data_IF_524283585864
#
_entry.id   IF_524283585864
#
_cell.length_a   1.000
_cell.length_b   1.000
_cell.length_c   1.000
_cell.angle_alpha   90.00
_cell.angle_beta   90.00
_cell.angle_gamma   90.00
#
_symmetry.space_group_name_H-M   'P 1'
#
loop_
_entity.id
_entity.type
_entity.pdbx_description
1 polymer ?
#
# COMPACT_ATOMS: atom_id res chain seq x y z
N UNK A 1 6.09 32.38 -7.09
CA UNK A 1 7.47 32.08 -6.73
C UNK A 1 7.38 31.79 -5.15
N UNK A 2 6.32 31.18 -4.36
CA UNK A 2 6.72 30.59 -3.34
C UNK A 2 7.95 29.69 -2.97
N UNK A 3 9.07 30.66 -2.03
CA UNK A 3 10.32 29.79 -1.82
C UNK A 3 9.49 29.10 -0.48
N UNK A 4 9.86 27.66 -1.07
CA UNK A 4 9.45 26.40 -0.86
C UNK A 4 10.48 26.13 -0.08
N UNK A 5 10.24 26.46 1.33
CA UNK A 5 10.72 26.21 3.11
C UNK A 5 11.21 24.65 2.85
N UNK A 6 12.48 24.51 3.17
CA UNK A 6 13.30 23.71 2.96
C UNK A 6 13.41 23.28 4.58
N UNK A 7 13.14 22.23 5.05
CA UNK A 7 13.46 22.56 6.99
C UNK A 7 14.63 21.68 6.81
N UNK A 8 15.46 21.96 8.09
CA UNK A 8 16.70 21.73 8.26
C UNK A 8 16.64 19.93 8.40
N UNK A 9 16.19 19.16 8.96
CA UNK A 9 15.32 17.39 9.49
C UNK A 9 14.48 17.59 8.97
N UNK A 10 13.93 15.90 9.00
CA UNK A 10 12.70 15.25 8.99
C UNK A 10 11.92 15.47 10.69
N UNK A 11 12.35 15.62 11.45
CA UNK A 11 11.88 16.42 12.45
C UNK A 11 11.01 17.47 12.80
N UNK A 12 11.79 18.73 12.01
CA UNK A 12 11.54 19.91 11.82
C UNK A 12 10.17 20.06 10.92
N UNK A 13 9.76 18.94 9.79
CA UNK A 13 9.32 19.23 8.40
C UNK A 13 7.94 18.07 9.79
N UNK A 14 7.84 17.21 10.38
CA UNK A 14 7.29 16.59 11.13
C UNK A 14 6.56 18.06 12.39
N UNK A 15 7.32 18.48 12.92
CA UNK A 15 7.17 19.43 13.86
C UNK A 15 6.11 20.04 13.02
N UNK A 16 6.21 20.61 12.09
CA UNK A 16 4.90 21.69 11.28
C UNK A 16 4.40 21.34 11.44
N UNK A 17 4.02 19.88 10.79
CA UNK A 17 2.89 18.95 10.33
C UNK A 17 1.89 18.41 11.70
N UNK A 18 2.49 18.06 12.92
CA UNK A 18 1.90 16.86 13.67
C UNK A 18 2.94 17.55 14.77
N UNK A 19 3.07 18.59 15.41
CA UNK A 19 3.61 19.15 16.42
C UNK A 19 3.94 18.14 18.00
N UNK A 20 2.71 17.76 18.01
CA UNK A 20 2.44 16.73 19.43
C UNK A 20 2.96 15.04 18.70
N UNK A 21 2.80 14.56 17.92
CA UNK A 21 3.37 13.65 17.03
C UNK A 21 4.83 12.94 18.48
N UNK A 22 4.40 11.79 18.83
CA UNK A 22 5.77 11.10 19.95
C UNK A 22 6.98 10.90 19.61
N UNK A 23 7.04 10.50 18.07
CA UNK A 23 8.06 10.81 17.15
C UNK A 23 8.99 11.93 17.31
N UNK A 24 8.99 13.03 17.68
CA UNK A 24 9.03 14.22 17.52
C UNK A 24 10.61 14.11 19.18
N UNK A 25 10.32 13.15 19.77
CA UNK A 25 11.00 12.86 21.43
C UNK A 25 12.39 11.93 20.62
N UNK A 26 12.70 11.04 19.69
CA UNK A 26 13.78 10.73 19.41
C UNK A 26 14.87 11.92 19.28
N UNK A 27 14.46 13.18 18.90
CA UNK A 27 15.36 14.34 18.90
C UNK A 27 14.89 15.35 19.82
N UNK A 28 13.90 15.42 20.47
CA UNK A 28 13.30 16.23 21.66
C UNK A 28 14.11 15.42 22.92
N UNK A 29 14.33 14.28 22.94
CA UNK A 29 14.60 13.63 24.44
C UNK A 29 15.84 12.88 24.17
N UNK A 30 16.67 13.05 25.42
CA UNK A 30 17.77 12.79 25.67
C UNK A 30 17.85 11.18 26.09
N UNK A 31 16.87 10.55 27.10
CA UNK A 31 16.29 9.49 27.61
C UNK A 31 14.69 9.15 27.69
N UNK A 32 14.79 7.57 27.42
CA UNK A 32 13.65 6.95 26.90
C UNK A 32 13.76 6.03 26.40
N UNK A 33 12.04 5.22 25.93
CA UNK A 33 12.11 4.53 25.01
C UNK A 33 11.11 4.86 23.63
N UNK A 34 10.73 4.64 22.69
CA UNK A 34 9.34 4.97 22.05
C UNK A 34 9.15 3.57 21.69
N UNK A 35 7.61 3.43 22.41
CA UNK A 35 7.10 1.92 21.69
C UNK A 35 5.98 2.43 20.99
N UNK A 36 6.18 1.59 19.76
CA UNK A 36 4.96 1.77 18.50
C UNK A 36 3.67 1.19 18.94
N UNK A 37 2.87 1.31 19.07
CA UNK A 37 1.41 0.41 20.02
C UNK A 37 0.60 0.77 18.57
N UNK A 38 -0.22 -0.34 17.99
CA UNK A 38 -1.58 0.23 16.89
C UNK A 38 -2.68 -0.10 17.52
N UNK A 39 -3.35 0.48 17.36
CA UNK A 39 -4.88 0.23 18.05
C UNK A 39 -5.89 0.55 16.52
N UNK A 40 -6.68 -0.64 16.15
CA UNK A 40 -7.50 -0.22 15.17
C UNK A 40 -8.89 -0.22 15.55
N UNK A 41 -9.60 1.07 14.93
CA UNK A 41 -11.21 0.42 15.51
C UNK A 41 -11.95 -0.39 14.12
N UNK A 42 -12.44 -1.29 14.90
CA UNK A 42 -14.06 -1.53 14.25
C UNK A 42 -15.09 -0.80 13.70
N UNK A 43 -15.28 -0.70 12.33
CA UNK A 43 -16.40 0.30 11.57
C UNK A 43 -17.14 -0.50 10.63
N UNK A 44 -18.40 -0.80 10.85
CA UNK A 44 -19.45 -1.34 10.22
C UNK A 44 -19.66 -0.23 8.79
N UNK A 45 -19.30 -1.00 7.72
CA UNK A 45 -19.37 -0.05 6.51
C UNK A 45 -21.04 -0.39 5.85
N UNK A 46 -21.09 0.35 4.93
CA UNK A 46 -22.30 0.20 4.35
C UNK A 46 -22.97 -1.17 3.62
N UNK A 47 -22.45 -1.71 3.37
CA UNK A 47 -22.43 -2.65 2.77
C UNK A 47 -22.45 -4.63 3.82
N UNK A 48 -22.47 -3.98 5.09
CA UNK A 48 -22.78 -5.00 6.18
C UNK A 48 -20.75 -5.16 6.16
N UNK A 49 -20.35 -4.98 5.67
CA UNK A 49 -18.58 -5.49 5.97
C UNK A 49 -17.81 -4.65 7.20
N UNK A 50 -17.00 -5.53 8.03
CA UNK A 50 -16.68 -4.88 8.87
C UNK A 50 -14.90 -4.50 8.72
N UNK A 51 -14.66 -3.00 8.47
CA UNK A 51 -13.24 -2.67 8.27
C UNK A 51 -12.25 -2.06 9.90
N UNK A 52 -11.21 -2.65 9.58
CA UNK A 52 -10.43 -2.37 10.98
C UNK A 52 -9.33 -1.38 10.71
N UNK A 53 -9.52 -0.13 11.24
CA UNK A 53 -9.27 1.11 10.51
C UNK A 53 -8.30 1.94 11.45
N UNK A 54 -7.25 2.61 11.71
CA UNK A 54 -6.24 3.40 12.51
C UNK A 54 -7.08 4.55 13.28
N UNK A 55 -6.49 4.51 14.24
CA UNK A 55 -7.36 5.68 15.18
C UNK A 55 -7.39 6.81 14.90
N UNK A 56 -6.28 7.47 14.01
CA UNK A 56 -6.18 8.58 13.50
C UNK A 56 -6.77 9.00 11.79
N UNK A 57 -7.87 8.76 11.88
CA UNK A 57 -8.77 8.81 10.24
C UNK A 57 -9.27 10.59 10.57
N UNK A 58 -8.78 11.87 10.71
CA UNK A 58 -9.82 12.77 10.63
C UNK A 58 -9.60 13.31 9.69
N UNK A 59 -8.54 13.99 9.04
CA UNK A 59 -8.67 15.25 8.08
C UNK A 59 -6.95 14.82 7.72
N UNK A 60 -5.84 14.74 7.85
CA UNK A 60 -4.73 14.52 7.03
C UNK A 60 -3.53 12.83 6.88
N UNK A 61 -3.58 12.86 5.45
CA UNK A 61 -2.77 11.92 5.03
C UNK A 61 -1.40 11.76 4.63
N UNK A 62 -0.75 11.22 4.91
CA UNK A 62 1.10 11.30 4.62
C UNK A 62 1.23 10.72 3.10
N UNK A 63 2.41 10.78 2.63
CA UNK A 63 3.43 9.84 1.60
C UNK A 63 4.88 10.50 1.82
N UNK A 64 5.39 9.53 1.95
CA UNK A 64 6.88 10.07 2.43
C UNK A 64 7.46 9.48 1.08
N UNK A 65 8.22 10.91 0.45
CA UNK A 65 9.02 10.70 -0.74
C UNK A 65 10.56 11.11 -0.40
N UNK A 66 11.78 9.93 -0.91
CA UNK A 66 13.14 10.23 -0.28
C UNK A 66 13.56 11.46 -1.24
N UNK A 67 13.05 11.55 -2.46
CA UNK A 67 13.54 13.06 -2.91
C UNK A 67 12.36 13.66 -3.73
N UNK A 68 12.71 15.04 -4.28
CA UNK A 68 11.61 15.77 -4.41
C UNK A 68 11.42 15.73 -6.38
N UNK A 69 10.69 14.51 -6.42
CA UNK A 69 10.58 13.80 -7.63
C UNK A 69 9.44 14.95 -8.91
N UNK A 70 8.31 15.65 -7.83
CA UNK A 70 7.52 16.84 -8.79
C UNK A 70 8.64 17.49 -10.21
N UNK A 71 9.96 17.38 -10.01
CA UNK A 71 10.58 18.12 -11.03
C UNK A 71 11.28 17.80 -11.97
N UNK A 72 11.10 15.85 -12.39
CA UNK A 72 11.38 15.04 -13.20
C UNK A 72 10.06 14.15 -13.40
N UNK A 73 9.29 13.80 -12.55
CA UNK A 73 8.24 12.91 -12.69
C UNK A 73 6.69 13.08 -12.16
N UNK A 74 5.81 12.95 -13.05
CA UNK A 74 4.19 12.92 -12.58
C UNK A 74 4.21 11.92 -11.45
N UNK A 75 2.99 12.46 -10.18
CA UNK A 75 3.34 11.60 -9.29
C UNK A 75 2.01 10.86 -9.40
N UNK A 76 2.32 9.97 -10.43
CA UNK A 76 0.80 8.69 -10.51
C UNK A 76 1.09 7.20 -10.01
N UNK A 77 -0.15 6.48 -9.66
CA UNK A 77 0.08 5.43 -9.47
C UNK A 77 1.17 4.35 -10.22
N UNK A 78 1.40 2.63 -9.75
CA UNK A 78 2.41 2.04 -10.57
C UNK A 78 2.02 1.21 -11.74
N UNK A 79 0.65 1.48 -11.75
CA UNK A 79 0.34 1.18 -13.04
C UNK A 79 0.22 2.20 -14.39
N UNK A 80 0.57 3.32 -13.97
CA UNK A 80 0.54 4.52 -15.08
C UNK A 80 1.91 4.75 -15.27
N UNK A 81 2.50 4.41 -14.53
CA UNK A 81 4.40 4.87 -15.04
C UNK A 81 4.82 4.04 -15.90
N UNK A 82 5.46 4.86 -16.74
CA UNK A 82 6.49 4.38 -17.77
C UNK A 82 7.64 4.09 -16.71
N UNK A 83 7.88 2.83 -17.40
CA UNK A 83 9.13 2.37 -16.78
C UNK A 83 10.38 2.23 -17.91
N UNK A 84 9.71 2.42 -19.05
CA UNK A 84 10.93 2.39 -20.42
C UNK A 84 10.10 2.95 -21.34
N UNK A 85 11.20 3.50 -22.33
CA UNK A 85 10.33 4.33 -23.57
C UNK A 85 9.47 3.55 -24.44
N UNK A 86 9.82 1.86 -24.06
CA UNK A 86 8.61 0.66 -25.09
C UNK A 86 7.32 0.65 -24.52
N UNK A 87 7.28 1.28 -22.84
CA UNK A 87 6.09 1.17 -22.11
C UNK A 87 5.15 2.39 -22.77
N UNK A 88 6.04 3.33 -22.98
CA UNK A 88 5.12 4.57 -23.28
C UNK A 88 4.42 4.46 -25.07
N UNK A 89 3.32 5.15 -24.89
CA UNK A 89 2.20 4.99 -25.79
C UNK A 89 2.48 6.30 -26.55
N UNK A 90 1.80 6.53 -27.97
CA UNK A 90 1.96 7.89 -28.90
C UNK A 90 1.87 8.85 -28.05
N UNK A 91 1.08 9.14 -26.81
CA UNK A 91 0.59 10.52 -26.15
C UNK A 91 1.82 10.64 -24.83
N UNK A 92 2.55 9.76 -25.04
CA UNK A 92 3.66 9.59 -23.66
C UNK A 92 3.13 8.98 -22.35
N UNK A 93 1.72 8.50 -22.40
CA UNK A 93 1.37 7.69 -21.06
C UNK A 93 1.82 6.42 -21.39
N UNK A 94 1.81 5.59 -20.40
CA UNK A 94 1.88 4.16 -20.35
C UNK A 94 1.22 3.41 -21.42
N UNK A 95 0.97 2.88 -22.39
CA UNK A 95 0.06 1.80 -22.84
C UNK A 95 -0.82 0.73 -22.03
N UNK A 96 -1.83 1.59 -22.94
CA UNK A 96 -3.76 0.61 -22.61
C UNK A 96 -2.85 -0.83 -22.38
N UNK A 97 -2.61 -1.36 -23.22
CA UNK A 97 -2.27 -3.13 -23.44
C UNK A 97 -1.33 -3.29 -22.34
N UNK A 98 -0.80 -3.08 -21.74
CA UNK A 98 0.17 -2.91 -20.53
C UNK A 98 -0.56 -2.85 -18.72
N UNK A 99 -1.87 -1.68 -19.16
CA UNK A 99 -2.18 -1.53 -17.88
C UNK A 99 -3.79 -2.35 -18.26
N UNK A 100 -4.11 -3.25 -19.20
CA UNK A 100 -4.98 -4.45 -18.83
C UNK A 100 -3.93 -5.66 -18.64
N UNK A 101 -3.19 -5.81 -19.14
CA UNK A 101 -2.24 -7.08 -18.56
C UNK A 101 -1.91 -6.78 -16.90
N UNK A 102 -1.58 -5.63 -16.56
CA UNK A 102 -1.53 -5.75 -14.86
C UNK A 102 -2.92 -5.64 -13.98
N UNK A 103 -3.84 -5.28 -14.70
CA UNK A 103 -5.25 -5.76 -14.21
C UNK A 103 -5.60 -7.57 -13.97
N UNK A 104 -5.31 -8.04 -14.99
CA UNK A 104 -5.26 -9.55 -15.38
C UNK A 104 -4.48 -9.48 -14.22
N UNK A 105 -3.07 -9.79 -14.25
CA UNK A 105 -2.05 -10.10 -12.79
C UNK A 105 -2.72 -9.64 -11.68
N UNK A 106 -3.86 -8.73 -11.33
CA UNK A 106 -4.58 -8.41 -9.72
C UNK A 106 -5.65 -9.20 -9.90
N UNK A 107 -6.15 -9.71 -10.94
CA UNK A 107 -7.58 -10.80 -10.91
C UNK A 107 -7.22 -12.09 -10.28
N UNK A 108 -5.42 -12.35 -11.28
CA UNK A 108 -5.54 -13.97 -10.87
C UNK A 108 -5.13 -13.48 -9.51
N UNK A 109 -4.36 -12.33 -8.81
CA UNK A 109 -3.18 -12.43 -7.47
C UNK A 109 -5.23 -12.60 -6.50
N UNK A 110 -6.45 -12.11 -6.96
CA UNK A 110 -7.19 -12.03 -5.85
C UNK A 110 -7.88 -13.26 -5.82
N UNK A 111 -7.79 -14.14 -7.02
CA UNK A 111 -8.22 -15.67 -7.27
C UNK A 111 -7.62 -16.75 -6.35
N UNK A 112 -6.05 -16.47 -6.08
CA UNK A 112 -5.25 -16.78 -5.21
C UNK A 112 -5.77 -16.85 -4.10
N UNK A 113 -5.65 -15.23 -3.33
CA UNK A 113 -5.70 -15.17 -2.27
C UNK A 113 -7.03 -15.53 -1.37
N UNK A 114 -8.38 -15.58 -2.49
CA UNK A 114 -9.40 -16.46 -2.22
C UNK A 114 -9.67 -17.72 -1.81
N UNK A 115 -8.04 -18.66 -2.16
CA UNK A 115 -7.96 -19.77 -1.15
C UNK A 115 -7.12 -19.70 -0.33
N UNK A 116 -6.88 -18.77 0.45
CA UNK A 116 -6.22 -18.88 1.80
C UNK A 116 -7.04 -18.73 2.62
N UNK A 117 -6.52 -19.93 3.97
CA UNK A 117 -7.76 -20.02 5.10
C UNK A 117 -7.95 -18.94 5.83
N UNK A 118 -7.15 -17.73 6.06
CA UNK A 118 -7.31 -16.57 6.45
C UNK A 118 -8.21 -15.32 6.07
N UNK A 119 -8.15 -15.71 4.99
CA UNK A 119 -9.28 -14.89 3.97
C UNK A 119 -10.29 -15.22 3.73
N UNK A 120 -10.61 -16.55 4.10
CA UNK A 120 -11.65 -17.58 4.41
C UNK A 120 -12.57 -17.30 5.95
N UNK A 121 -11.45 -17.23 7.06
CA UNK A 121 -12.14 -16.90 8.34
C UNK A 121 -12.21 -14.95 7.92
N UNK A 122 -11.81 -14.54 7.66
CA UNK A 122 -11.81 -13.21 7.66
C UNK A 122 -13.19 -12.72 7.06
N UNK A 123 -13.59 -13.32 6.05
CA UNK A 123 -14.87 -12.96 4.94
C UNK A 123 -16.17 -13.66 6.19
N UNK A 124 -15.74 -14.99 6.73
CA UNK A 124 -16.56 -15.41 7.64
C UNK A 124 -16.76 -14.70 8.55
N UNK A 125 -16.38 -13.83 8.96
CA UNK A 125 -16.32 -12.40 10.49
C UNK A 125 -16.43 -11.41 10.11
N UNK A 126 -17.16 -11.38 8.78
CA UNK A 126 -17.59 -10.25 7.96
C UNK A 126 -16.54 -8.76 6.88
N UNK A 127 -15.02 -9.36 7.84
CA UNK A 127 -13.86 -8.54 7.30
C UNK A 127 -14.02 -8.30 6.27
N UNK A 128 -13.89 -6.98 5.97
CA UNK A 128 -14.11 -6.88 4.53
C UNK A 128 -12.58 -6.78 4.26
N UNK A 129 -12.10 -7.64 2.39
CA UNK A 129 -11.17 -7.75 2.34
C UNK A 129 -10.92 -6.75 0.78
N UNK A 130 -10.01 -6.24 1.04
CA UNK A 130 -9.67 -5.00 -0.28
C UNK A 130 -8.44 -6.08 -1.12
N UNK A 131 -8.71 -7.09 -2.10
CA UNK A 131 -7.45 -7.48 -2.72
C UNK A 131 -6.97 -6.71 -3.65
N UNK A 132 -7.16 -5.20 -3.92
CA UNK A 132 -6.41 -4.32 -4.43
C UNK A 132 -5.38 -3.84 -4.38
N UNK A 133 -6.14 -3.37 -2.57
CA UNK A 133 -5.08 -2.80 -1.45
C UNK A 133 -4.38 -3.38 -1.00
N UNK A 134 -4.39 -4.68 -1.03
CA UNK A 134 -3.49 -6.08 -0.51
C UNK A 134 -2.44 -5.87 -1.42
N UNK A 135 -3.18 -6.09 -3.37
CA UNK A 135 -1.91 -5.87 -4.55
C UNK A 135 -0.74 -5.18 -4.39
N UNK A 136 -1.28 -4.21 -4.06
CA UNK A 136 -0.71 -2.73 -4.03
C UNK A 136 0.70 -2.33 -2.87
N UNK A 137 0.24 -3.01 -1.64
CA UNK A 137 1.39 -2.92 -0.44
C UNK A 137 2.11 -4.24 -0.40
N UNK A 138 2.03 -5.40 -1.60
CA UNK A 138 2.72 -5.98 -1.99
C UNK A 138 3.54 -6.12 -3.07
N UNK A 139 3.12 -4.79 -3.79
CA UNK A 139 4.16 -4.60 -4.95
C UNK A 139 3.86 -4.94 -6.28
N UNK A 140 2.34 -5.36 -6.31
CA UNK A 140 1.82 -5.25 -7.82
C UNK A 140 1.22 -3.39 -8.29
N UNK A 141 1.34 -3.84 -9.43
CA UNK A 141 1.17 -2.78 -10.12
C UNK A 141 -0.37 -2.24 -10.27
N UNK A 142 -1.19 -1.33 -9.29
CA UNK A 142 -2.43 -1.00 -9.32
C UNK A 142 -2.33 0.31 -9.73
N UNK A 143 -3.93 1.23 -9.87
CA UNK A 143 -4.29 2.29 -10.03
C UNK A 143 -4.73 3.24 -8.74
N UNK A 144 -3.94 2.80 -7.51
CA UNK A 144 -3.83 3.18 -5.76
C UNK A 144 -2.67 3.96 -5.86
N UNK A 145 -2.75 5.05 -5.49
CA UNK A 145 -1.84 5.46 -4.70
C UNK A 145 -1.67 5.66 -3.22
N UNK A 146 -0.50 5.20 -2.73
CA UNK A 146 -0.19 4.83 -1.05
C UNK A 146 -0.52 6.17 -0.09
N UNK A 147 -0.89 6.24 0.60
CA UNK A 147 -0.94 7.25 1.70
C UNK A 147 -1.20 6.75 3.19
N UNK A 148 -0.77 7.38 4.03
CA UNK A 148 -0.70 6.80 5.75
C UNK A 148 -1.53 7.94 6.53
N UNK A 149 -2.22 7.46 8.01
CA UNK A 149 -2.32 8.29 8.60
C UNK A 149 -1.38 9.01 9.96
N UNK A 150 -0.37 7.47 9.68
CA UNK A 150 1.27 7.82 10.56
C UNK A 150 1.75 8.45 10.19
N UNK A 151 2.47 9.65 10.49
CA UNK A 151 3.25 10.73 9.84
C UNK A 151 4.79 9.69 10.53
N UNK A 152 4.73 9.01 10.71
CA UNK A 152 6.41 8.31 11.46
C UNK A 152 6.37 7.26 10.46
N UNK A 153 5.33 6.86 9.91
CA UNK A 153 5.26 5.60 8.46
C UNK A 153 5.94 6.03 7.29
N UNK A 154 5.53 7.58 7.05
CA UNK A 154 5.57 8.73 6.21
C UNK A 154 7.08 8.75 6.09
N UNK A 155 7.45 9.12 7.42
CA UNK A 155 8.67 9.79 7.17
C UNK A 155 10.04 8.86 7.31
N UNK A 156 8.95 7.84 7.21
CA UNK A 156 10.36 6.52 7.15
C UNK A 156 10.79 6.16 5.38
N UNK A 157 9.14 5.97 4.72
CA UNK A 157 9.80 6.18 3.22
C UNK A 157 10.27 7.18 2.76
N UNK A 158 10.17 8.42 3.27
CA UNK A 158 10.69 9.97 3.47
C UNK A 158 12.29 10.08 3.65
N UNK A 159 12.63 9.11 3.79
CA UNK A 159 14.21 8.86 4.77
C UNK A 159 15.41 7.78 4.26
N UNK A 160 14.47 6.71 3.89
CA UNK A 160 14.73 5.38 3.64
C UNK A 160 14.49 5.31 1.94
N UNK A 161 15.60 4.45 1.67
CA UNK A 161 15.10 3.81 0.07
C UNK A 161 15.48 2.32 -0.31
N UNK A 162 15.12 1.70 -1.33
CA UNK A 162 14.94 -0.04 -1.18
C UNK A 162 15.96 -0.38 -2.08
N UNK A 163 17.36 -1.26 -1.54
CA UNK A 163 18.04 -1.65 -2.26
C UNK A 163 17.46 -3.23 -2.42
N UNK A 164 17.89 -3.47 -3.34
CA UNK A 164 17.55 -4.86 -3.89
C UNK A 164 18.35 -5.90 -3.89
N UNK A 165 19.51 -5.30 -3.71
CA UNK A 165 20.65 -6.42 -4.02
C UNK A 165 20.70 -6.83 -2.32
N UNK A 166 20.41 -5.89 -1.46
CA UNK A 166 20.28 -6.60 0.14
C UNK A 166 18.89 -6.72 0.59
N UNK A 167 18.14 -6.95 -0.47
CA UNK A 167 16.80 -7.37 -0.01
C UNK A 167 15.95 -6.30 1.17
N UNK A 168 16.90 -5.01 1.58
CA UNK A 168 16.16 -4.02 2.92
C UNK A 168 15.97 -2.54 2.42
N UNK A 169 15.15 -1.74 3.09
CA UNK A 169 15.52 -0.33 3.10
C UNK A 169 17.03 0.37 3.33
N UNK A 170 17.83 0.77 3.46
CA UNK A 170 18.63 2.20 3.84
C UNK A 170 18.57 3.15 3.61
N UNK A 171 18.94 3.98 4.64
CA UNK A 171 19.46 5.30 5.11
C UNK A 171 19.60 6.14 3.59
N UNK A 172 18.48 7.44 3.44
CA UNK A 172 19.40 8.08 3.25
C UNK A 172 20.02 9.35 3.24
N UNK A 173 21.33 8.96 3.13
CA UNK A 173 22.35 10.76 3.84
C UNK A 173 22.42 11.92 3.44
N UNK A 174 21.94 12.27 2.74
CA UNK A 174 22.07 13.20 1.46
C UNK A 174 20.75 13.34 0.64
N UNK A 175 20.57 14.63 0.34
CA UNK A 175 19.56 15.38 -0.85
C UNK A 175 18.33 16.03 0.03
N UNK A 176 17.29 16.41 -0.63
CA UNK A 176 16.07 16.90 -0.07
C UNK A 176 15.35 15.77 -0.45
N UNK A 177 14.49 15.11 0.63
CA UNK A 177 13.31 14.15 1.40
C UNK A 177 12.33 15.51 1.46
N UNK A 178 10.78 14.95 1.05
CA UNK A 178 9.63 15.39 1.15
C UNK A 178 8.50 14.24 1.70
N UNK A 179 7.97 15.47 2.95
CA UNK A 179 6.64 14.90 3.28
C UNK A 179 5.86 15.34 2.26
N UNK A 180 4.50 14.56 1.60
CA UNK A 180 3.62 14.63 0.94
C UNK A 180 1.95 14.54 2.10
N UNK A 181 1.30 16.24 1.95
CA UNK A 181 0.19 16.19 2.29
C UNK A 181 -1.25 15.94 1.93
N UNK A 182 -1.92 15.08 1.75
CA UNK A 182 -3.22 14.64 1.36
C UNK A 182 -4.69 15.18 2.04
N UNK A 183 -5.68 15.89 2.22
CA UNK A 183 -6.28 16.37 2.83
C UNK A 183 -7.84 15.79 2.47
N UNK A 184 -8.73 15.01 3.62
CA UNK A 184 -9.72 14.41 3.27
C UNK A 184 -10.46 14.38 4.66
N UNK A 185 -11.41 14.63 4.27
CA UNK A 185 -12.57 14.26 5.55
C UNK A 185 -13.22 13.19 4.81
N UNK A 186 -13.58 12.47 5.95
CA UNK A 186 -14.49 11.00 5.34
C UNK A 186 -15.98 11.23 6.14
N UNK A 187 -16.54 12.08 5.00
CA UNK A 187 -18.36 12.16 6.15
C UNK A 187 -18.87 10.95 5.58
N UNK A 188 -19.04 10.31 4.37
CA UNK A 188 -19.88 9.00 3.88
C UNK A 188 -18.95 8.14 3.02
N UNK A 189 -18.62 7.44 3.67
CA UNK A 189 -17.86 6.00 3.13
C UNK A 189 -18.82 5.47 1.46
N UNK A 190 -18.33 5.57 0.74
CA UNK A 190 -18.32 4.60 -0.80
C UNK A 190 -17.55 3.96 -1.01
N UNK A 191 -17.58 3.14 -1.81
CA UNK A 191 -16.96 2.03 -2.62
C UNK A 191 -16.20 2.87 -4.07
N UNK A 192 -17.24 4.09 -4.25
CA UNK A 192 -16.86 4.29 -5.86
C UNK A 192 -16.08 6.37 -5.16
N UNK A 193 -16.12 6.26 -4.33
CA UNK A 193 -14.88 6.81 -3.79
C UNK A 193 -13.40 7.33 -4.16
N UNK A 194 -12.33 8.38 -4.62
CA UNK A 194 -11.40 8.02 -5.32
C UNK A 194 -10.59 7.84 -3.69
N UNK A 195 -11.19 8.74 -2.62
CA UNK A 195 -10.41 7.78 -1.28
C UNK A 195 -10.72 6.38 -0.88
N UNK A 196 -9.43 5.69 0.25
CA UNK A 196 -10.07 4.33 0.25
C UNK A 196 -9.65 3.73 1.28
N UNK A 197 -10.43 3.53 2.72
CA UNK A 197 -10.55 2.86 3.71
C UNK A 197 -9.60 1.97 3.27
N UNK A 198 -8.67 1.65 3.83
CA UNK A 198 -7.52 0.11 4.24
C UNK A 198 -7.32 -0.40 5.40
N UNK A 199 -6.58 0.35 6.34
CA UNK A 199 -6.34 0.01 7.23
C UNK A 199 -5.92 -1.69 7.60
N UNK A 200 -6.17 -2.14 8.39
CA UNK A 200 -5.78 -4.04 8.57
C UNK A 200 -6.71 -4.54 8.10
N UNK A 201 -6.39 -5.64 7.80
CA UNK A 201 -6.65 -6.69 6.49
C UNK A 201 -6.26 -8.17 7.41
N UNK A 202 -6.73 -9.40 6.86
CA UNK A 202 -6.08 -10.39 6.97
C UNK A 202 -4.18 -10.90 7.37
N UNK A 203 -4.22 -9.99 6.13
CA UNK A 203 -2.33 -9.81 5.89
C UNK A 203 -2.46 -8.36 6.59
N UNK A 204 -1.09 -8.48 7.28
CA UNK A 204 -0.83 -7.22 8.42
C UNK A 204 0.13 -5.93 7.93
N UNK A 205 0.56 -6.56 6.66
CA UNK A 205 1.03 -5.02 6.07
C UNK A 205 0.82 -4.00 5.93
N UNK A 206 -0.44 -3.77 5.42
CA UNK A 206 -1.39 -2.57 5.47
C UNK A 206 -1.82 -1.73 6.68
N UNK A 207 -2.26 -2.63 7.58
CA UNK A 207 -2.12 -2.44 9.38
C UNK A 207 -1.05 -1.61 10.09
N UNK A 208 -0.01 -2.59 9.64
CA UNK A 208 0.99 -2.34 10.09
C UNK A 208 1.84 -0.77 9.74
N UNK A 209 1.71 -0.50 8.35
CA UNK A 209 1.82 0.96 7.54
C UNK A 209 0.79 2.11 8.00
N UNK A 210 -0.38 1.48 9.03
CA UNK A 210 -1.56 2.57 8.95
C UNK A 210 -2.48 3.38 7.86
N UNK A 211 -2.36 2.59 6.36
CA UNK A 211 -2.45 2.37 5.42
C UNK A 211 -3.64 2.85 4.89
N UNK A 212 -3.96 3.70 3.72
CA UNK A 212 -5.64 4.38 3.08
C UNK A 212 -4.91 4.26 1.63
N UNK A 213 -5.58 4.91 0.72
CA UNK A 213 -5.03 4.91 -0.67
C UNK A 213 -6.02 5.92 -1.66
N UNK A 214 -5.45 6.53 -2.81
CA UNK A 214 -6.43 7.30 -3.16
C UNK A 214 -6.39 6.77 -4.64
N UNK A 215 -7.61 6.57 -5.16
CA UNK A 215 -7.99 5.63 -6.49
C UNK A 215 -7.77 6.68 -7.59
N UNK A 216 -6.59 6.44 -8.74
CA UNK A 216 -6.42 7.41 -9.63
C UNK A 216 -7.09 7.12 -10.95
N UNK A 217 -7.18 7.76 -12.33
CA UNK A 217 -7.21 7.34 -13.56
C UNK A 217 -6.06 7.70 -13.87
N UNK A 218 -5.26 7.47 -15.08
CA UNK A 218 -4.06 7.92 -16.54
C UNK A 218 -4.01 8.82 -16.39
N UNK A 219 -5.39 10.18 -16.27
CA UNK A 219 -4.96 11.42 -16.53
C UNK A 219 -4.46 12.36 -15.62
N UNK A 220 -4.77 11.58 -14.15
CA UNK A 220 -5.10 12.54 -12.77
C UNK A 220 -3.00 12.25 -12.58
N UNK A 221 -2.29 13.62 -11.99
CA UNK A 221 -1.35 13.62 -11.13
C UNK A 221 -1.35 14.02 -9.57
N UNK A 222 -1.19 13.58 -8.78
CA UNK A 222 -1.44 13.48 -7.33
C UNK A 222 -0.79 14.98 -6.68
N UNK A 223 0.90 15.12 -7.51
CA UNK A 223 1.23 16.78 -7.02
C UNK A 223 -0.49 17.60 -7.21
N UNK A 224 -0.94 17.52 -7.89
CA UNK A 224 -1.91 18.64 -8.45
C UNK A 224 -2.89 19.26 -7.09
N UNK A 225 -3.36 18.18 -6.40
CA UNK A 225 -4.17 18.13 -5.36
C UNK A 225 -3.46 18.00 -3.57
N UNK A 226 -2.49 17.94 -3.69
CA UNK A 226 -1.82 18.28 -2.34
C UNK A 226 -0.64 18.94 -2.15
N UNK A 227 -0.05 18.70 -1.23
CA UNK A 227 0.29 19.83 -0.39
C UNK A 227 2.06 19.48 -0.08
N UNK A 228 2.87 19.74 -0.23
CA UNK A 228 3.91 19.33 0.47
C UNK A 228 4.96 20.04 0.95
N UNK A 229 5.74 19.31 2.00
CA UNK A 229 6.83 20.19 2.77
C UNK A 229 8.06 19.47 2.01
N UNK A 230 9.72 20.09 2.23
CA UNK A 230 10.58 19.54 1.71
C UNK A 230 11.70 19.30 3.12
N UNK A 231 12.34 18.89 3.02
CA UNK A 231 13.17 18.78 4.06
C UNK A 231 14.62 18.41 3.90
N UNK A 232 15.91 18.59 4.45
CA UNK A 232 17.37 17.94 4.43
C UNK A 232 17.86 16.95 4.69
N UNK A 233 18.28 16.58 4.11
CA UNK A 233 17.76 14.86 4.80
C UNK A 233 19.28 15.16 5.14
N UNK A 234 19.53 13.94 6.76
CA UNK A 234 20.74 14.46 7.44
C UNK A 234 20.74 12.56 8.00
N UNK A 235 22.21 11.59 7.53
CA UNK A 235 22.01 10.63 8.22
C UNK A 235 21.34 10.59 9.27
N UNK A 236 22.43 11.33 10.37
CA UNK A 236 21.83 10.72 11.90
C UNK A 236 20.42 10.55 12.03
N UNK A 237 19.91 11.34 11.66
CA UNK A 237 18.02 11.66 12.11
C UNK A 237 17.55 10.70 11.34
N UNK A 238 18.20 10.15 9.94
CA UNK A 238 17.30 9.47 9.28
C UNK A 238 17.12 7.74 10.20
N UNK A 239 18.73 7.78 10.55
CA UNK A 239 19.08 6.42 11.04
C UNK A 239 18.63 6.32 12.45
N UNK A 240 18.03 7.28 13.34
CA UNK A 240 17.58 7.16 14.69
C UNK A 240 15.68 6.84 14.35
N UNK A 241 15.39 7.78 13.10
CA UNK A 241 14.06 7.29 12.91
C UNK A 241 13.63 5.73 11.72
N UNK A 242 14.42 5.44 11.48
CA UNK A 242 14.95 4.25 10.43
C UNK A 242 14.73 3.04 11.73
N UNK A 243 15.55 3.11 13.03
CA UNK A 243 15.20 2.06 14.16
C UNK A 243 14.27 1.84 14.26
N UNK A 244 13.57 2.61 14.77
CA UNK A 244 11.99 2.71 15.40
C UNK A 244 11.24 1.31 14.63
N UNK A 245 11.31 1.19 13.35
CA UNK A 245 10.79 0.30 12.49
C UNK A 245 11.86 -1.00 12.59
N UNK A 246 12.74 -0.83 13.34
CA UNK A 246 13.58 -2.27 13.13
C UNK A 246 13.55 -2.88 14.23
N UNK A 247 13.04 -4.00 14.59
CA UNK A 247 12.84 -4.73 15.76
C UNK A 247 13.69 -6.42 15.76
N UNK A 248 15.03 -6.51 16.25
CA UNK A 248 15.59 -7.70 15.80
C UNK A 248 16.00 -8.01 14.70
N UNK A 249 16.47 -6.71 14.49
CA UNK A 249 16.75 -6.72 12.37
C UNK A 249 16.22 -7.15 11.32
N UNK A 250 14.99 -6.65 11.95
CA UNK A 250 13.72 -6.97 10.70
C UNK A 250 12.58 -5.87 10.95
N UNK A 251 12.60 -5.24 9.59
CA UNK A 251 11.49 -4.29 8.93
C UNK A 251 9.83 -4.27 10.10
N UNK A 252 9.62 -4.06 10.57
CA UNK A 252 7.90 -4.55 11.13
C UNK A 252 7.01 -3.94 10.14
N UNK A 253 7.31 -2.72 9.48
CA UNK A 253 6.39 -2.57 8.03
C UNK A 253 6.15 -3.28 6.89
N UNK A 254 7.19 -4.39 7.15
CA UNK A 254 6.82 -5.58 5.92
C UNK A 254 7.37 -6.80 6.14
N UNK A 255 5.77 -7.32 7.26
CA UNK A 255 5.94 -8.58 7.65
C UNK A 255 6.33 -9.69 7.11
N UNK A 256 7.18 -10.66 7.39
CA UNK A 256 6.73 -11.91 6.39
C UNK A 256 5.59 -12.79 6.41
N UNK A 257 4.94 -12.59 5.26
CA UNK A 257 3.72 -13.53 5.06
C UNK A 257 3.92 -13.72 3.75
N UNK A 258 2.78 -15.19 3.40
CA UNK A 258 3.28 -15.96 2.38
C UNK A 258 2.72 -15.28 1.02
N UNK A 259 1.86 -14.46 1.54
CA UNK A 259 1.39 -13.47 0.22
C UNK A 259 2.42 -12.65 -0.47
N UNK A 260 3.40 -12.44 0.30
CA UNK A 260 4.50 -12.07 -0.50
C UNK A 260 5.02 -12.82 -1.38
N UNK A 261 5.46 -14.22 -1.37
CA UNK A 261 6.13 -14.89 -2.28
C UNK A 261 4.47 -15.30 -3.64
N UNK A 262 3.07 -15.21 -3.29
CA UNK A 262 2.17 -14.69 -4.17
C UNK A 262 2.52 -13.89 -4.68
N UNK A 263 3.08 -12.54 -4.86
CA UNK A 263 2.85 -11.01 -5.42
C UNK A 263 3.98 -11.40 -6.26
N UNK A 264 5.13 -11.74 -5.41
CA UNK A 264 6.13 -12.48 -6.49
C UNK A 264 6.21 -13.07 -7.59
N UNK A 265 5.35 -14.35 -7.55
CA UNK A 265 5.62 -14.84 -8.73
C UNK A 265 4.11 -14.64 -9.62
N UNK A 266 3.25 -13.49 -9.12
CA UNK A 266 2.39 -13.50 -9.90
C UNK A 266 2.83 -12.00 -10.36
N UNK A 267 3.78 -11.08 -10.12
CA UNK A 267 4.45 -9.65 -10.97
C UNK A 267 5.69 -10.58 -11.94
N UNK A 268 6.22 -11.94 -11.52
CA UNK A 268 7.44 -12.03 -12.35
C UNK A 268 6.82 -13.48 -13.45
N UNK A 269 5.28 -13.83 -13.76
CA UNK A 269 4.76 -14.63 -14.30
C UNK A 269 4.23 -14.24 -15.86
N UNK A 270 4.58 -15.25 -16.63
CA UNK A 270 3.97 -14.62 -17.98
C UNK A 270 2.93 -15.60 -18.32
N UNK A 271 2.57 -16.17 -17.35
CA UNK A 271 1.31 -16.97 -17.33
C UNK A 271 -0.23 -16.42 -16.75
N UNK A 272 -0.84 -15.90 -17.37
CA UNK A 272 -2.64 -15.32 -16.57
C UNK A 272 -3.50 -16.93 -16.68
N UNK A 273 -4.10 -17.00 -16.07
CA UNK A 273 -5.36 -18.05 -16.32
C UNK A 273 -6.51 -17.84 -16.93
N UNK A 274 -7.22 -18.53 -17.49
CA UNK A 274 -8.71 -18.27 -17.95
C UNK A 274 -9.65 -17.74 -17.34
N UNK A 275 -8.91 -18.13 -15.95
CA UNK A 275 -9.89 -17.34 -14.93
C UNK A 275 -10.17 -15.85 -14.79
N UNK A 276 -8.88 -15.17 -14.95
CA UNK A 276 -9.12 -14.26 -14.90
C UNK A 276 -9.32 -13.33 -15.72
N UNK A 277 -8.98 -13.99 -17.07
CA UNK A 277 -9.25 -13.94 -18.61
C UNK A 277 -11.01 -13.67 -18.47
N UNK A 278 -11.52 -15.01 -18.11
CA UNK A 278 -12.97 -14.79 -17.77
C UNK A 278 -13.93 -13.43 -17.18
N UNK A 279 -12.92 -13.36 -15.95
CA UNK A 279 -13.70 -12.51 -14.92
C UNK A 279 -13.45 -10.83 -15.88
N UNK A 280 -12.11 -10.49 -16.30
CA UNK A 280 -12.06 -9.60 -16.73
C UNK A 280 -13.22 -8.87 -17.91
N UNK A 281 -13.06 -10.23 -18.83
CA UNK A 281 -13.86 -9.96 -20.11
C UNK A 281 -15.69 -9.60 -19.71
N UNK A 282 -15.70 -10.67 -18.46
CA UNK A 282 -16.84 -10.26 -17.78
C UNK A 282 -17.54 -8.58 -17.13
N UNK A 283 -16.68 -8.51 -16.51
CA UNK A 283 -16.40 -6.77 -16.10
C UNK A 283 -16.47 -6.12 -16.95
N UNK A 284 -15.48 -6.04 -17.74
CA UNK A 284 -15.38 -5.21 -19.38
C UNK A 284 -15.99 -5.38 -20.35
N UNK A 285 -16.15 -6.38 -20.40
CA UNK A 285 -17.52 -6.65 -21.17
C UNK A 285 -16.82 -6.31 -22.83
N UNK A 286 -15.32 -6.73 -22.85
CA UNK A 286 -14.22 -7.09 -23.58
C UNK A 286 -14.31 -8.68 -24.14
N UNK A 287 -14.46 -8.81 -25.38
CA UNK A 287 -14.65 -9.97 -25.77
C UNK A 287 -12.75 -10.76 -25.59
N UNK A 288 -13.22 -12.47 -25.29
CA UNK A 288 -12.19 -13.10 -24.72
C UNK A 288 -10.82 -13.03 -25.71
N UNK A 289 -11.35 -13.04 -27.42
CA UNK A 289 -10.86 -13.30 -28.73
C UNK A 289 -9.27 -11.88 -28.46
N UNK A 290 -10.18 -10.82 -28.40
CA UNK A 290 -9.03 -9.54 -28.25
C UNK A 290 -8.29 -9.60 -27.09
N UNK A 291 -8.78 -10.24 -26.07
CA UNK A 291 -7.59 -10.39 -24.51
C UNK A 291 -6.53 -11.27 -24.91
N UNK A 292 -7.00 -13.05 -25.32
CA UNK A 292 -6.08 -13.04 -25.82
C UNK A 292 -5.26 -12.94 -26.97
N UNK A 293 -5.44 -12.47 -27.78
CA UNK A 293 -5.05 -11.57 -28.88
C UNK A 293 -3.75 -10.61 -28.60
N UNK A 294 -4.59 -9.80 -27.35
CA UNK A 294 -3.81 -8.98 -26.54
C UNK A 294 -2.15 -10.05 -25.73
N UNK A 295 -2.85 -10.58 -24.97
CA UNK A 295 -1.43 -11.63 -24.48
C UNK A 295 -0.85 -12.34 -25.31
N UNK A 296 -1.00 -12.77 -26.44
CA UNK A 296 -0.11 -13.63 -26.98
C UNK A 296 0.44 -12.13 -27.61
N UNK A 297 0.34 -11.62 -27.83
CA UNK A 297 1.25 -10.31 -28.70
C UNK A 297 2.69 -9.87 -28.14
N UNK A 298 1.99 -9.64 -26.53
CA UNK A 298 3.32 -9.44 -25.47
C UNK A 298 4.00 -10.89 -24.46
N UNK A 299 3.58 -11.56 -25.37
CA UNK A 299 4.51 -13.16 -25.05
C UNK A 299 4.22 -13.57 -23.48
N UNK A 300 2.49 -13.55 -23.25
CA UNK A 300 1.60 -13.93 -22.63
C UNK A 300 0.90 -15.56 -23.03
N UNK A 301 1.09 -16.57 -22.07
CA UNK A 301 -0.12 -17.70 -22.47
C UNK A 301 -0.82 -17.62 -21.23
N UNK A 302 -2.68 -18.30 -22.03
CA UNK A 302 -3.32 -18.44 -20.87
C UNK A 302 -3.35 -20.09 -20.77
N UNK A 303 -3.83 -19.99 -19.18
CA UNK A 303 -3.46 -21.44 -18.45
C UNK A 303 -4.42 -21.77 -17.98
N UNK A 304 -5.03 -22.94 -17.89
CA UNK A 304 -6.15 -23.31 -16.98
C UNK A 304 -6.31 -23.89 -15.19
N UNK A 305 -5.15 -23.34 -15.09
CA UNK A 305 -4.96 -23.05 -13.41
C UNK A 305 -4.31 -21.75 -12.59
N UNK A 306 -3.78 -22.26 -11.70
CA UNK A 306 -3.64 -20.46 -10.80
C UNK A 306 -2.00 -20.78 -11.09
N UNK A 307 -1.59 -19.38 -10.82
CA UNK A 307 -0.15 -19.45 -10.53
C UNK A 307 0.82 -19.62 -9.48
N UNK A 308 -0.15 -19.69 -8.51
CA UNK A 308 0.35 -20.43 -6.80
C UNK A 308 -0.65 -21.11 -6.53
N UNK A 309 -0.41 -22.24 -5.80
CA UNK A 309 -1.23 -23.14 -4.87
C UNK A 309 -0.59 -23.11 -3.65
N UNK A 310 -1.38 -22.96 -1.99
CA UNK A 310 -0.53 -23.40 -0.82
C UNK A 310 -0.73 -25.19 -0.84
N UNK A 311 0.40 -25.32 -0.27
CA UNK A 311 0.67 -26.87 -0.13
C UNK A 311 0.07 -27.23 0.91
N UNK A 312 -0.13 -28.97 1.44
CA UNK A 312 -1.17 -29.00 2.12
C UNK A 312 -0.66 -28.70 3.48
N UNK A 313 0.89 -28.42 3.89
CA UNK A 313 1.85 -27.88 5.14
C UNK A 313 1.50 -26.70 5.10
N UNK A 314 1.35 -25.93 4.44
CA UNK A 314 1.29 -24.52 4.41
C UNK A 314 -0.13 -24.52 5.18
N UNK A 315 -1.44 -24.67 3.90
CA UNK A 315 -2.53 -24.65 4.58
C UNK A 315 -3.05 -24.57 5.70
N UNK A 316 -2.42 -26.25 6.18
CA UNK A 316 -2.92 -26.72 7.65
C UNK A 316 -1.92 -25.93 8.98
N UNK A 317 -0.68 -24.75 8.73
CA UNK A 317 -0.78 -23.78 9.19
C UNK A 317 -1.20 -22.94 9.50
N UNK A 318 -1.59 -22.22 8.52
CA UNK A 318 -2.45 -21.18 8.34
C UNK A 318 -3.93 -21.56 9.26
N UNK A 319 -4.66 -22.59 9.11
CA UNK A 319 -5.94 -22.85 9.56
C UNK A 319 -5.48 -23.01 10.98
N UNK A 320 -4.57 -23.33 11.44
CA UNK A 320 -4.42 -23.41 13.09
C UNK A 320 -4.05 -22.17 13.83
N UNK A 321 -3.08 -20.78 13.15
CA UNK A 321 -3.01 -19.62 13.06
C UNK A 321 -4.30 -18.46 13.10
N UNK A 322 -4.76 -18.92 12.00
CA UNK A 322 -6.10 -17.48 12.10
C UNK A 322 -7.58 -18.45 12.06
N UNK A 323 -7.33 -19.51 12.74
CA UNK A 323 -8.83 -20.17 13.37
C UNK A 323 -9.16 -19.07 14.59
N UNK A 324 -10.80 -18.33 13.95
CA UNK A 324 -11.37 -17.54 14.81
C UNK A 324 -10.38 -16.09 15.29
N UNK A 325 -9.13 -15.68 14.88
CA UNK A 325 -8.31 -14.73 14.89
C UNK A 325 -8.09 -14.24 13.34
N UNK A 326 -9.53 -13.58 12.58
CA UNK A 326 -9.36 -13.26 11.34
C UNK A 326 -8.32 -11.51 10.80
N UNK A 327 -7.89 -11.30 12.27
CA UNK A 327 -6.60 -10.19 11.76
C UNK A 327 -5.39 -10.64 12.18
N UNK A 328 -5.38 -12.10 12.69
CA UNK A 328 -3.93 -12.30 13.39
C UNK A 328 -3.85 -12.28 14.74
N UNK A 329 -2.61 -12.20 15.28
CA UNK A 329 -2.87 -11.46 16.78
C UNK A 329 -2.84 -10.24 16.90
N UNK A 330 -3.64 -9.24 16.37
CA UNK A 330 -3.35 -7.54 16.34
C UNK A 330 -4.24 -7.25 17.79
N UNK A 331 -4.23 -6.40 18.87
CA UNK A 331 -5.03 -6.15 19.58
C UNK A 331 -6.23 -4.87 18.82
N UNK A 332 -7.41 -5.27 19.12
CA UNK A 332 -8.65 -4.78 18.45
C UNK A 332 -9.17 -4.19 19.50
N UNK A 333 -9.71 -2.52 19.27
CA UNK A 333 -10.43 -2.21 20.17
C UNK A 333 -12.09 -1.30 19.95
N UNK A 334 -12.66 -2.65 20.65
CA UNK A 334 -13.89 -2.13 20.15
C UNK A 334 -14.50 -0.35 21.06
N UNK A 335 -14.47 0.42 20.29
CA UNK A 335 -15.41 1.47 21.15
C UNK A 335 -16.86 1.44 21.03
N UNK A 336 -17.23 1.19 22.81
CA UNK A 336 -18.68 0.91 22.81
C UNK A 336 -19.80 1.80 22.75
N UNK A 337 -20.12 2.74 21.88
CA UNK A 337 -20.77 3.62 21.27
C UNK A 337 -22.47 3.57 22.00
N UNK A 338 -22.49 3.94 23.04
CA UNK A 338 -23.80 4.27 23.45
C UNK A 338 -24.97 4.83 21.97
N UNK A 339 -25.71 3.68 21.28
CA UNK A 339 -26.98 4.70 20.16
C UNK A 339 -28.03 5.18 21.04
N UNK A 340 -27.92 6.60 21.10
CA UNK A 340 -29.37 7.01 21.53
C UNK A 340 -30.88 7.26 20.34
#
# INVERSE_FOLDING_TARGET
MNDNIIFEDVFEAIRYLEPSDPVLNLKDRQSGYLTRNLYFNLIEMPNGSIGAFPSNMFIRYFRGENEDYDKLYPCVPSIFRVKSLEEAGNNGQRKEELIIIDELKLIDFELILKQFPQVDYATKDYCKVDYKALAQHYELNTNLLDVTSDIATAAFFATSYYDSEKEEYLVKEDGVGCLRVYLNIVIEYNDNQPFRLIGLQPFQRPGLQCAFAVRMSQAENFANFTNKILFKQDAKWNQKLHEIFYSNGKNILFPDEEISDVAKITKETKEISVFAVDKYCSENQTPKQQVAELLQEYGFTIVEHLSYKLSRQQRRRLEREYKSRPYGDVQIRSRLMYST
#
